data_IF_850892005293
#
_entry.id   IF_850892005293
#
_cell.length_a   1.000
_cell.length_b   1.000
_cell.length_c   1.000
_cell.angle_alpha   90.00
_cell.angle_beta   90.00
_cell.angle_gamma   90.00
#
_symmetry.space_group_name_H-M   'P 1'
#
loop_
_entity.id
_entity.type
_entity.pdbx_description
1 polymer ?
#
# COMPACT_ATOMS: atom_id res chain seq x y z
N UNK A 1 5.68 -16.72 -17.45
CA UNK A 1 4.41 -16.10 -16.90
C UNK A 1 5.11 -14.71 -17.95
N UNK A 2 3.71 -14.30 -18.93
CA UNK A 2 3.47 -13.30 -19.49
C UNK A 2 2.99 -11.76 -19.01
N UNK A 3 3.57 -11.13 -18.15
CA UNK A 3 2.59 -10.01 -17.51
C UNK A 3 2.61 -9.08 -18.64
N UNK A 4 1.11 -8.57 -19.09
CA UNK A 4 0.93 -7.49 -19.88
C UNK A 4 0.97 -6.41 -19.28
N UNK A 5 1.46 -5.29 -19.23
CA UNK A 5 1.11 -4.03 -18.86
C UNK A 5 0.43 -3.24 -19.49
N UNK A 6 -0.50 -2.57 -19.98
CA UNK A 6 -1.07 -1.95 -20.75
C UNK A 6 -1.69 -0.71 -20.23
N UNK A 7 -0.47 0.11 -21.31
CA UNK A 7 -0.77 1.53 -21.13
C UNK A 7 -0.95 2.06 -22.28
N UNK A 8 -1.44 2.76 -22.55
CA UNK A 8 -1.95 3.13 -24.23
C UNK A 8 -1.12 4.29 -24.35
N UNK A 9 0.18 4.05 -25.07
CA UNK A 9 0.35 5.11 -25.67
C UNK A 9 -0.28 5.69 -27.52
N UNK A 10 -0.81 6.30 -27.45
CA UNK A 10 -1.47 6.70 -28.97
C UNK A 10 -0.28 7.69 -29.60
N UNK A 11 0.17 7.29 -31.13
CA UNK A 11 0.94 7.63 -31.77
C UNK A 11 0.44 8.18 -33.30
N UNK A 12 0.48 9.33 -33.28
CA UNK A 12 -0.40 9.96 -34.58
C UNK A 12 0.59 9.52 -36.05
N UNK A 13 -0.01 9.23 -36.98
CA UNK A 13 0.61 8.67 -38.28
C UNK A 13 0.27 9.93 -38.85
N UNK A 14 1.66 10.00 -39.88
CA UNK A 14 1.50 11.24 -40.83
C UNK A 14 0.66 11.63 -42.32
N UNK A 15 -0.29 11.06 -41.98
CA UNK A 15 -1.76 10.65 -42.57
C UNK A 15 -2.83 10.96 -42.16
N UNK A 16 -3.18 12.23 -41.27
CA UNK A 16 -4.19 12.56 -40.75
C UNK A 16 -5.34 11.05 -40.56
N UNK A 17 -5.21 9.83 -40.10
CA UNK A 17 -5.90 8.48 -40.02
C UNK A 17 -5.98 8.21 -38.59
N UNK A 18 -6.56 8.10 -37.87
CA UNK A 18 -6.97 7.79 -36.72
C UNK A 18 -6.13 7.11 -35.76
N UNK A 19 -6.11 7.55 -34.61
CA UNK A 19 -5.04 7.55 -33.27
C UNK A 19 -4.81 5.60 -33.24
N UNK A 20 -4.02 4.96 -33.81
CA UNK A 20 -4.28 3.42 -33.38
C UNK A 20 -3.45 3.18 -31.86
N UNK A 21 -3.86 2.03 -31.13
CA UNK A 21 -3.24 1.58 -29.87
C UNK A 21 -2.23 1.00 -30.05
N UNK A 22 -1.14 1.79 -29.89
CA UNK A 22 0.87 0.85 -30.09
C UNK A 22 0.59 -0.09 -28.51
N UNK A 23 1.01 -1.43 -28.63
CA UNK A 23 0.84 -2.41 -27.83
C UNK A 23 2.36 -2.61 -27.82
N UNK A 24 3.44 -2.04 -26.95
CA UNK A 24 4.83 -2.08 -26.95
C UNK A 24 4.96 -3.68 -25.77
N UNK A 25 6.07 -4.59 -26.74
CA UNK A 25 5.91 -5.76 -26.42
C UNK A 25 7.71 -5.80 -25.85
N UNK A 26 7.94 -5.60 -23.95
CA UNK A 26 8.72 -5.76 -23.66
C UNK A 26 9.25 -7.88 -23.18
N UNK A 27 10.43 -7.63 -23.80
CA UNK A 27 11.21 -8.88 -24.09
C UNK A 27 12.72 -8.72 -22.74
N UNK A 28 12.32 -9.57 -21.58
CA UNK A 28 12.80 -9.52 -20.39
C UNK A 28 12.97 -10.82 -19.82
N UNK A 29 14.07 -11.48 -18.91
CA UNK A 29 14.15 -12.34 -18.25
C UNK A 29 13.16 -11.86 -17.02
N UNK A 30 12.18 -12.58 -16.55
CA UNK A 30 11.31 -12.40 -14.97
C UNK A 30 12.25 -12.39 -13.44
N UNK A 31 13.55 -11.29 -13.90
CA UNK A 31 14.17 -11.59 -12.51
C UNK A 31 14.65 -10.08 -12.30
N UNK A 32 14.67 -10.14 -11.05
CA UNK A 32 15.38 -8.81 -11.01
C UNK A 32 15.95 -9.20 -9.63
N UNK A 33 17.45 -7.96 -9.37
CA UNK A 33 17.66 -7.90 -8.19
C UNK A 33 17.28 -7.73 -6.95
N UNK A 34 17.42 -9.12 -5.81
CA UNK A 34 16.69 -8.79 -4.83
C UNK A 34 17.05 -8.39 -3.40
N UNK A 35 18.21 -8.31 -3.49
CA UNK A 35 19.30 -8.13 -2.49
C UNK A 35 18.71 -6.65 -2.04
N UNK A 36 18.36 -5.32 -2.30
CA UNK A 36 17.98 -4.07 -2.63
C UNK A 36 16.70 -3.82 -3.79
N UNK A 37 15.77 -3.49 -2.89
CA UNK A 37 14.50 -3.22 -3.65
C UNK A 37 13.51 -2.16 -2.77
N UNK A 38 12.96 -1.03 -3.72
CA UNK A 38 12.03 0.56 -3.78
C UNK A 38 10.82 -0.42 -2.22
N UNK A 39 10.69 0.92 -1.65
CA UNK A 39 9.53 0.59 -0.80
C UNK A 39 8.40 -0.37 -1.18
N UNK A 40 7.66 0.75 -2.51
CA UNK A 40 6.51 0.18 -3.35
C UNK A 40 6.77 -1.43 -3.84
N UNK A 41 8.01 -1.64 -3.98
CA UNK A 41 7.79 -3.12 -4.93
C UNK A 41 8.46 -4.19 -3.11
N UNK A 42 8.25 -3.41 -2.30
CA UNK A 42 8.63 -4.78 -0.62
C UNK A 42 6.71 -5.07 -0.52
N UNK A 43 5.91 -3.99 -0.82
CA UNK A 43 4.72 -4.17 -0.93
C UNK A 43 3.98 -5.26 -0.98
N UNK A 44 3.45 -6.10 0.03
CA UNK A 44 2.39 -7.39 0.15
C UNK A 44 3.61 -8.75 -0.32
N UNK A 45 5.00 -8.00 0.64
CA UNK A 45 5.82 -9.22 1.00
C UNK A 45 6.06 -9.00 2.82
N UNK A 46 6.69 -10.25 3.27
CA UNK A 46 6.80 -10.05 4.42
C UNK A 46 8.43 -10.18 4.13
N UNK A 47 9.36 -9.64 4.72
CA UNK A 47 10.89 -9.56 4.69
C UNK A 47 11.04 -9.57 6.09
N UNK A 48 11.64 -10.62 6.55
CA UNK A 48 12.12 -10.76 8.07
C UNK A 48 13.02 -9.68 8.54
N UNK A 49 14.22 -8.88 7.37
CA UNK A 49 15.16 -8.06 8.36
C UNK A 49 15.11 -6.98 7.20
N UNK A 50 14.81 -5.66 7.31
CA UNK A 50 14.92 -4.64 6.25
C UNK A 50 15.67 -3.73 6.73
N UNK A 51 16.10 -2.68 5.61
CA UNK A 51 17.03 -1.46 6.21
C UNK A 51 16.79 -0.68 5.05
N UNK A 52 15.95 0.59 6.03
CA UNK A 52 15.66 1.53 4.72
C UNK A 52 16.62 2.88 5.02
N UNK A 53 16.25 3.29 3.82
CA UNK A 53 17.16 5.01 3.80
C UNK A 53 16.05 5.73 3.72
N UNK A 54 16.09 7.09 4.45
CA UNK A 54 14.95 7.84 4.29
C UNK A 54 13.79 7.48 5.02
N UNK A 55 13.53 8.14 6.23
CA UNK A 55 12.39 7.43 6.78
C UNK A 55 11.11 8.72 6.84
N UNK A 56 10.65 8.48 5.59
CA UNK A 56 9.25 9.30 6.07
C UNK A 56 8.09 8.63 7.18
N UNK A 57 7.26 9.82 7.59
CA UNK A 57 6.13 8.91 9.17
C UNK A 57 5.65 8.16 8.39
N UNK A 58 5.11 7.83 7.35
CA UNK A 58 4.20 6.72 6.76
C UNK A 58 4.87 5.53 6.95
N UNK A 59 6.21 5.64 6.13
CA UNK A 59 6.92 4.13 6.03
C UNK A 59 7.86 4.43 7.39
N UNK A 60 7.66 4.54 8.51
CA UNK A 60 8.17 4.35 9.68
C UNK A 60 7.21 4.00 10.41
N UNK A 61 5.72 4.82 10.50
CA UNK A 61 4.69 4.01 11.21
C UNK A 61 4.03 2.34 10.84
N UNK A 62 4.20 1.89 9.87
CA UNK A 62 4.43 0.68 8.50
C UNK A 62 5.24 0.00 9.37
N UNK A 63 6.39 0.35 9.42
CA UNK A 63 7.57 -0.78 9.98
C UNK A 63 7.22 -1.14 11.46
N UNK A 64 7.46 0.13 12.34
CA UNK A 64 6.86 -0.23 13.61
C UNK A 64 5.42 -0.52 13.84
N UNK A 65 4.44 -0.86 12.73
CA UNK A 65 3.18 -1.66 13.49
C UNK A 65 3.17 -3.12 12.80
N UNK A 66 4.21 -3.51 11.82
CA UNK A 66 4.66 -4.72 11.76
C UNK A 66 5.69 -5.45 12.42
N UNK A 67 6.62 -4.69 13.35
CA UNK A 67 6.95 -4.92 14.15
C UNK A 67 6.34 -5.80 15.55
N UNK A 68 6.57 -7.04 16.07
CA UNK A 68 6.13 -7.96 17.02
C UNK A 68 6.71 -7.25 18.40
N UNK A 69 8.16 -6.44 18.22
CA UNK A 69 8.49 -5.81 19.50
C UNK A 69 9.54 -5.15 19.33
N UNK A 70 9.83 -4.49 20.09
CA UNK A 70 11.08 -3.49 19.86
C UNK A 70 12.73 -4.44 19.90
N UNK A 71 12.84 -5.91 20.18
CA UNK A 71 13.85 -6.75 19.68
C UNK A 71 13.91 -6.92 18.37
N UNK A 72 12.69 -6.73 16.99
CA UNK A 72 12.90 -6.75 15.59
C UNK A 72 12.58 -6.05 14.91
N UNK A 73 12.34 -4.82 15.56
CA UNK A 73 12.94 -3.44 14.72
C UNK A 73 14.35 -3.15 14.67
N UNK A 74 14.79 -3.05 13.69
CA UNK A 74 16.30 -2.20 13.32
C UNK A 74 16.08 -1.58 12.90
N UNK A 75 16.43 -0.27 13.23
CA UNK A 75 16.92 1.20 12.81
C UNK A 75 18.18 1.11 11.97
N UNK A 76 18.66 1.36 11.23
CA UNK A 76 19.87 1.77 10.43
C UNK A 76 20.57 2.34 10.79
N UNK A 77 19.66 3.48 10.75
CA UNK A 77 20.43 5.15 11.26
C UNK A 77 19.49 5.69 12.43
N UNK A 78 19.75 6.79 13.34
CA UNK A 78 18.71 7.43 14.56
C UNK A 78 17.66 8.52 13.00
N UNK A 79 16.87 8.01 13.58
CA UNK A 79 15.56 8.80 12.91
C UNK A 79 15.34 10.46 13.74
N UNK A 80 14.82 11.37 13.04
CA UNK A 80 14.71 12.99 13.42
C UNK A 80 13.37 12.53 14.19
N UNK A 81 13.61 12.81 15.62
CA UNK A 81 11.87 12.52 16.29
C UNK A 81 10.94 14.16 15.90
N UNK A 82 11.39 15.09 15.23
CA UNK A 82 10.58 15.83 14.89
C UNK A 82 9.48 15.23 13.53
N UNK A 83 10.24 14.29 12.78
CA UNK A 83 9.17 13.35 11.92
C UNK A 83 8.15 12.96 12.58
N UNK A 84 7.97 12.65 14.03
CA UNK A 84 6.87 11.54 14.88
C UNK A 84 5.92 12.76 15.42
N UNK A 85 6.64 14.52 15.04
CA UNK A 85 6.22 15.72 15.94
C UNK A 85 5.44 16.29 14.47
N UNK A 86 5.64 15.80 13.35
CA UNK A 86 5.16 16.28 12.40
C UNK A 86 3.47 15.82 12.36
N UNK A 87 2.69 17.43 12.32
CA UNK A 87 1.37 16.87 11.91
C UNK A 87 0.89 16.33 10.77
N UNK A 88 -0.20 15.43 11.11
CA UNK A 88 -0.72 14.43 10.04
C UNK A 88 -1.65 15.44 8.68
N UNK A 89 -1.39 15.31 7.80
CA UNK A 89 -2.23 16.09 6.63
C UNK A 89 -3.55 16.40 7.48
N UNK A 90 -4.19 17.40 6.90
CA UNK A 90 -5.83 17.54 7.41
C UNK A 90 -6.47 16.71 6.42
N UNK A 91 -6.52 16.30 5.50
CA UNK A 91 -7.01 15.56 4.62
C UNK A 91 -6.95 13.74 4.98
N UNK A 92 -5.98 13.52 5.42
CA UNK A 92 -5.84 12.17 6.44
C UNK A 92 -6.20 12.07 7.02
N UNK A 93 -6.43 13.21 8.36
CA UNK A 93 -7.20 13.38 9.67
C UNK A 93 -9.15 12.84 9.28
N UNK A 94 -9.46 13.88 8.60
CA UNK A 94 -10.70 14.11 7.65
C UNK A 94 -11.28 12.76 7.07
N UNK A 95 -10.30 11.80 6.33
CA UNK A 95 -10.58 10.43 6.18
C UNK A 95 -10.69 9.46 6.71
N UNK A 96 -9.37 9.67 8.02
CA UNK A 96 -9.92 8.88 9.14
C UNK A 96 -10.93 8.81 10.06
N UNK A 97 -11.70 9.97 9.96
CA UNK A 97 -12.61 10.48 10.62
C UNK A 97 -14.04 9.65 10.11
N UNK A 98 -13.69 10.31 8.55
CA UNK A 98 -15.44 9.34 7.75
C UNK A 98 -14.94 7.79 7.43
N UNK A 99 -14.22 7.36 7.91
CA UNK A 99 -13.68 6.05 7.62
C UNK A 99 -14.49 5.17 8.72
N UNK A 100 -14.11 5.73 10.18
CA UNK A 100 -14.70 5.58 11.75
C UNK A 100 -16.06 5.40 11.89
N UNK A 101 -16.51 6.73 10.95
CA UNK A 101 -17.98 6.63 11.16
C UNK A 101 -18.84 5.65 10.34
N UNK A 102 -17.97 5.76 8.72
CA UNK A 102 -18.51 4.15 8.18
C UNK A 102 -18.24 2.57 8.62
N UNK A 103 -17.34 2.72 9.57
CA UNK A 103 -17.57 0.83 10.14
C UNK A 103 -18.23 1.21 11.39
N UNK A 104 -18.56 2.40 12.01
CA UNK A 104 -19.92 2.08 12.95
C UNK A 104 -21.35 2.00 11.98
N UNK A 105 -21.52 2.36 11.01
CA UNK A 105 -22.48 2.34 10.61
C UNK A 105 -22.60 0.59 9.86
N UNK A 106 -21.37 0.30 9.37
CA UNK A 106 -21.19 -0.81 8.73
C UNK A 106 -21.82 -1.83 9.84
N UNK A 107 -21.17 -1.90 11.04
CA UNK A 107 -21.42 -2.50 12.46
C UNK A 107 -22.81 -2.66 12.64
N UNK A 108 -23.50 -1.35 12.93
CA UNK A 108 -24.78 -1.27 13.10
C UNK A 108 -26.11 -2.21 12.20
N UNK A 109 -25.48 -1.98 10.79
CA UNK A 109 -26.41 -2.97 9.82
C UNK A 109 -26.37 -4.15 9.86
N UNK A 110 -24.59 -4.79 10.05
CA UNK A 110 -24.10 -5.92 10.56
C UNK A 110 -25.07 -6.50 11.99
N UNK A 111 -25.42 -6.16 12.93
CA UNK A 111 -26.17 -6.70 14.07
C UNK A 111 -27.33 -6.58 13.66
N UNK A 112 -28.19 -5.55 12.98
CA UNK A 112 -29.43 -5.02 12.54
C UNK A 112 -29.89 -6.55 11.85
N UNK A 113 -28.88 -6.70 10.71
CA UNK A 113 -29.42 -7.94 9.60
C UNK A 113 -28.87 -9.09 10.77
N UNK A 114 -28.66 -9.69 12.00
CA UNK A 114 -29.37 -10.90 12.67
C UNK A 114 -27.75 -11.43 12.74
N UNK A 115 -26.53 -11.08 12.13
CA UNK A 115 -25.44 -11.55 11.61
C UNK A 115 -23.95 -11.34 12.79
N UNK A 116 -24.42 -10.68 13.97
CA UNK A 116 -24.14 -10.35 15.16
C UNK A 116 -24.01 -11.81 15.76
N UNK A 117 -22.35 -12.03 17.05
CA UNK A 117 -22.01 -12.61 17.58
C UNK A 117 -22.88 -13.61 17.91
N UNK A 118 -23.88 -13.45 18.49
CA UNK A 118 -25.69 -13.67 19.04
C UNK A 118 -26.29 -14.60 18.12
N UNK A 119 -25.97 -14.68 17.19
CA UNK A 119 -26.68 -15.96 16.08
C UNK A 119 -25.57 -17.08 15.89
N UNK A 120 -24.50 -17.22 16.80
CA UNK A 120 -24.25 -18.79 17.00
C UNK A 120 -24.58 -19.51 17.86
N UNK A 121 -25.70 -18.59 19.01
CA UNK A 121 -25.81 -19.15 20.60
C UNK A 121 -27.17 -20.49 20.24
N UNK A 122 -27.79 -20.30 19.22
CA UNK A 122 -29.05 -21.27 18.86
C UNK A 122 -28.70 -22.35 18.09
N UNK A 123 -27.51 -23.03 18.18
CA UNK A 123 -27.63 -24.52 17.50
C UNK A 123 -27.16 -25.70 18.35
#
# INVERSE_FOLDING_TARGET
>A
LKIRLYFPHYVQTRDNQSLQPVCWKHRQFPVTPAYAFTDYRSQGQTIPHSAHRGLSLFNLYVALSRSSGRSTVRLLRDFDAKVFLAAHSAELIAEDDRLRELDTETKKQWELMGRGPTALTHR
#
